data_IF_609254816509
#
_entry.id   IF_609254816509
#
_cell.length_a   1.000
_cell.length_b   1.000
_cell.length_c   1.000
_cell.angle_alpha   90.00
_cell.angle_beta   90.00
_cell.angle_gamma   90.00
#
_symmetry.space_group_name_H-M   'P 1'
#
loop_
_entity.id
_entity.type
_entity.pdbx_description
1 polymer ?
#
# COMPACT_ATOMS: atom_id res chain seq x y z
N UNK A 1 17.95 14.21 -3.08
CA UNK A 1 17.98 13.56 -1.35
C UNK A 1 16.67 13.59 -1.09
N UNK A 2 15.82 14.35 -1.08
CA UNK A 2 14.48 15.17 -0.43
C UNK A 2 13.35 14.30 -0.90
N UNK A 3 13.16 14.27 -2.21
CA UNK A 3 12.36 12.94 -3.38
C UNK A 3 12.65 11.67 -2.83
N UNK A 4 13.80 11.06 -2.28
CA UNK A 4 13.82 9.58 -2.14
C UNK A 4 13.57 9.59 -0.99
N UNK A 5 13.41 10.65 0.45
CA UNK A 5 13.03 10.15 1.77
C UNK A 5 11.32 10.30 1.69
N UNK A 6 11.07 11.08 0.75
CA UNK A 6 9.28 11.19 1.02
C UNK A 6 8.69 9.85 0.27
N UNK A 7 9.44 9.43 -1.08
CA UNK A 7 9.07 8.15 -0.89
C UNK A 7 8.94 7.15 -0.32
N UNK A 8 10.00 6.79 0.24
CA UNK A 8 10.57 5.80 1.33
C UNK A 8 9.23 5.99 2.69
N UNK A 9 8.91 7.09 2.96
CA UNK A 9 7.97 7.31 3.65
C UNK A 9 6.34 7.11 3.37
N UNK A 10 6.16 7.26 2.33
CA UNK A 10 4.71 7.16 1.67
C UNK A 10 4.64 5.93 1.71
N UNK A 11 5.64 5.12 1.79
CA UNK A 11 5.54 3.23 1.38
C UNK A 11 5.50 2.84 2.34
N UNK A 12 6.26 3.17 3.59
CA UNK A 12 6.26 2.70 4.71
C UNK A 12 4.88 2.96 5.31
N UNK A 13 4.31 4.20 5.08
CA UNK A 13 2.94 4.14 5.46
C UNK A 13 1.83 3.43 5.03
N UNK A 14 1.80 3.43 3.75
CA UNK A 14 0.92 2.20 2.80
C UNK A 14 1.20 0.48 3.52
N UNK A 15 2.42 0.48 3.96
CA UNK A 15 2.69 -0.85 3.85
C UNK A 15 2.24 -1.01 5.50
N UNK A 16 2.37 0.09 6.42
CA UNK A 16 2.13 0.14 8.05
C UNK A 16 0.73 0.19 8.01
N UNK A 17 -0.19 1.00 7.13
CA UNK A 17 -1.56 1.11 7.12
C UNK A 17 -2.10 -0.27 6.59
N UNK A 18 -1.66 -1.10 5.50
CA UNK A 18 -2.29 -2.08 5.18
C UNK A 18 -2.04 -3.18 6.03
N UNK A 19 -1.01 -3.60 6.93
CA UNK A 19 -0.47 -4.53 8.18
C UNK A 19 -1.55 -4.02 9.28
N UNK A 20 -1.26 -2.83 9.68
CA UNK A 20 -2.61 -2.75 10.97
C UNK A 20 -4.37 -2.80 10.63
N UNK A 21 -4.71 -2.27 9.78
CA UNK A 21 -6.06 -2.22 9.07
C UNK A 21 -6.50 -3.63 8.85
N UNK A 22 -5.91 -4.40 7.82
CA UNK A 22 -5.55 -6.58 7.73
C UNK A 22 -5.61 -7.07 9.09
N UNK A 23 -4.81 -6.54 9.95
CA UNK A 23 -4.75 -7.21 11.38
C UNK A 23 -5.94 -7.11 12.29
N UNK A 24 -6.50 -5.73 11.75
CA UNK A 24 -7.82 -5.38 12.81
C UNK A 24 -9.04 -6.23 12.23
N UNK A 25 -9.12 -6.27 10.80
CA UNK A 25 -10.40 -6.97 9.92
C UNK A 25 -9.91 -8.48 10.48
N UNK A 26 -8.94 -9.07 10.36
CA UNK A 26 -8.80 -10.64 10.54
C UNK A 26 -9.21 -10.79 12.17
N UNK A 27 -8.80 -9.95 13.05
CA UNK A 27 -8.94 -10.15 14.46
C UNK A 27 -10.78 -9.74 14.59
N UNK A 28 -11.53 -9.11 13.86
CA UNK A 28 -12.88 -8.69 13.45
C UNK A 28 -13.69 -10.34 13.00
N UNK A 29 -12.90 -10.62 12.24
CA UNK A 29 -13.90 -11.79 11.47
C UNK A 29 -13.32 -12.95 12.11
N UNK A 30 -12.64 -13.44 13.03
CA UNK A 30 -11.77 -14.45 13.53
C UNK A 30 -11.32 -15.58 12.74
N UNK A 31 -10.34 -14.93 12.00
CA UNK A 31 -9.53 -15.53 10.44
C UNK A 31 -8.33 -15.80 10.80
N UNK A 32 -8.04 -16.04 12.16
CA UNK A 32 -6.96 -15.88 13.25
C UNK A 32 -6.48 -17.12 13.82
N UNK A 33 -7.62 -18.09 13.36
CA UNK A 33 -7.42 -19.54 14.39
C UNK A 33 -6.74 -20.84 12.90
N UNK A 34 -5.73 -21.07 13.46
CA UNK A 34 -5.58 -22.16 12.33
C UNK A 34 -4.32 -21.95 11.34
N UNK A 35 -3.82 -20.50 11.18
CA UNK A 35 -3.20 -20.45 10.06
C UNK A 35 -1.67 -20.32 10.73
N UNK A 36 -0.14 -21.04 10.18
CA UNK A 36 0.55 -20.76 10.35
C UNK A 36 1.24 -18.77 10.41
N UNK A 37 2.02 -18.56 11.52
CA UNK A 37 2.83 -16.85 11.51
C UNK A 37 2.87 -16.39 10.20
N UNK A 38 3.53 -16.96 9.40
CA UNK A 38 4.22 -15.89 8.36
C UNK A 38 2.48 -15.93 6.87
N UNK A 39 1.86 -17.22 7.30
CA UNK A 39 0.75 -17.52 5.92
C UNK A 39 -0.49 -15.87 6.80
N UNK A 40 -0.41 -15.55 8.19
CA UNK A 40 -1.52 -14.77 8.86
C UNK A 40 -1.15 -13.57 8.79
N UNK A 41 0.34 -13.33 8.81
CA UNK A 41 0.82 -11.83 8.50
C UNK A 41 1.27 -11.78 6.88
N UNK A 42 1.03 -12.03 5.92
CA UNK A 42 0.60 -11.88 4.53
C UNK A 42 -0.66 -12.07 4.35
N UNK A 43 -1.67 -12.52 4.58
CA UNK A 43 -2.76 -12.01 4.93
C UNK A 43 -3.55 -11.10 5.14
N UNK A 44 -2.83 -10.27 6.63
CA UNK A 44 -2.91 -9.47 7.34
C UNK A 44 -3.17 -8.20 6.08
N UNK A 45 -1.59 -8.23 5.01
CA UNK A 45 -1.19 -7.42 4.24
C UNK A 45 -1.99 -6.99 3.90
N UNK A 46 -2.55 -8.58 2.72
CA UNK A 46 -3.39 -8.52 1.71
C UNK A 46 -4.86 -8.12 1.45
N UNK A 47 -5.38 -8.04 2.90
CA UNK A 47 -6.70 -8.28 3.68
C UNK A 47 -6.55 -6.40 3.74
N UNK A 48 -5.30 -5.66 4.62
CA UNK A 48 -5.41 -4.42 4.63
C UNK A 48 -4.96 -3.49 3.38
N UNK A 49 -4.24 -3.96 2.43
CA UNK A 49 -4.04 -3.95 1.05
C UNK A 49 -5.27 -3.61 0.09
N UNK A 50 -6.04 -4.51 0.15
CA UNK A 50 -7.38 -4.58 -0.50
C UNK A 50 -8.55 -3.51 -0.11
N UNK A 51 -8.37 -3.32 1.02
CA UNK A 51 -9.24 -2.32 2.23
C UNK A 51 -8.51 -0.73 2.21
N UNK A 52 -7.38 -0.65 1.77
CA UNK A 52 -6.61 0.88 0.77
C UNK A 52 -7.28 0.48 -0.14
N UNK A 53 -7.21 0.09 -0.98
CA UNK A 53 -7.78 0.56 -2.30
C UNK A 53 -9.46 0.61 -2.31
N UNK A 54 -10.16 -0.26 -2.05
CA UNK A 54 -12.06 -0.07 -1.76
C UNK A 54 -11.39 1.62 -0.47
N UNK A 55 -10.67 2.24 -0.26
CA UNK A 55 -10.78 3.36 0.53
C UNK A 55 -10.62 4.16 -0.78
N UNK A 56 -9.55 4.37 -1.09
CA UNK A 56 -9.12 5.09 -2.67
C UNK A 56 -9.95 5.10 -3.56
N UNK A 57 -11.22 4.02 -3.96
CA UNK A 57 -11.82 4.29 -4.63
C UNK A 57 -13.34 4.57 -4.59
N UNK A 58 -13.78 4.58 -3.16
CA UNK A 58 -14.99 5.48 -2.75
C UNK A 58 -14.65 6.59 -2.97
N UNK A 59 -12.92 7.31 -2.44
CA UNK A 59 -12.46 8.74 -1.90
C UNK A 59 -12.91 9.36 -3.79
N UNK A 60 -12.23 8.45 -4.64
CA UNK A 60 -11.97 8.58 -6.04
C UNK A 60 -13.79 9.05 -6.60
N UNK A 61 -14.49 7.97 -6.56
CA UNK A 61 -15.65 8.19 -7.05
C UNK A 61 -16.64 9.29 -6.31
N UNK A 62 -15.92 9.23 -5.28
CA UNK A 62 -16.32 10.53 -4.70
C UNK A 62 -15.92 12.50 -4.88
N UNK A 63 -15.07 12.42 -6.15
CA UNK A 63 -13.93 13.42 -6.44
C UNK A 63 -13.14 14.03 -4.75
N UNK A 64 -12.99 13.21 -3.99
CA UNK A 64 -12.11 13.58 -2.97
C UNK A 64 -10.88 12.89 -2.84
N UNK A 65 -10.26 12.56 -4.02
CA UNK A 65 -9.11 11.60 -4.13
C UNK A 65 -7.86 13.39 -4.31
N UNK A 66 -7.86 13.88 -2.74
CA UNK A 66 -6.89 14.49 -2.74
C UNK A 66 -6.06 14.58 -1.42
N UNK A 67 -4.56 15.27 -1.37
CA UNK A 67 -4.23 14.95 -0.78
C UNK A 67 -4.82 15.05 0.85
N UNK A 68 -5.80 16.26 1.48
CA UNK A 68 -6.36 16.16 2.61
C UNK A 68 -7.29 15.09 2.88
N UNK A 69 -8.37 15.22 2.02
CA UNK A 69 -9.07 13.78 1.92
C UNK A 69 -8.66 12.77 2.48
N UNK A 70 -7.97 12.25 1.64
CA UNK A 70 -6.98 11.02 1.89
C UNK A 70 -6.60 10.72 3.08
N UNK A 71 -5.24 11.91 3.20
CA UNK A 71 -4.69 11.33 4.96
C UNK A 71 -5.80 11.46 5.88
N UNK A 72 -7.36 12.41 5.89
CA UNK A 72 -8.11 12.04 6.83
C UNK A 72 -8.26 10.95 6.86
N UNK A 73 -9.12 10.92 5.68
CA UNK A 73 -9.86 8.57 5.69
C UNK A 73 -8.89 8.07 5.99
N UNK A 74 -7.60 8.24 5.77
CA UNK A 74 -6.53 7.07 5.75
C UNK A 74 -5.96 6.82 7.63
N UNK A 75 -6.01 8.41 8.13
CA UNK A 75 -5.75 8.66 9.40
C UNK A 75 -6.85 8.04 9.89
N UNK A 76 -7.91 8.60 9.75
CA UNK A 76 -9.44 7.98 11.29
C UNK A 76 -9.69 6.43 10.59
N UNK A 77 -9.46 5.74 9.67
CA UNK A 77 -9.35 3.92 9.38
C UNK A 77 -7.95 3.51 10.52
N UNK A 78 -6.68 3.83 10.13
CA UNK A 78 -5.89 3.27 11.09
C UNK A 78 -6.02 3.47 12.66
N UNK A 79 -6.53 4.95 13.01
CA UNK A 79 -6.88 4.91 14.19
C UNK A 79 -8.02 4.06 15.04
N UNK A 80 -9.50 3.66 14.47
CA UNK A 80 -10.18 3.10 14.41
C UNK A 80 -9.52 1.48 14.40
N UNK A 81 -8.59 1.44 13.61
CA UNK A 81 -8.16 0.02 13.53
C UNK A 81 -7.49 -0.08 14.69
N UNK A 82 -6.15 0.87 15.19
CA UNK A 82 -5.41 0.45 16.35
C UNK A 82 -6.51 0.57 17.73
N UNK A 83 -7.37 1.65 17.90
CA UNK A 83 -8.68 1.65 19.04
C UNK A 83 -9.31 -0.14 18.36
N UNK A 84 -9.45 -0.75 18.04
CA UNK A 84 -10.08 -1.90 17.97
C UNK A 84 -9.01 -2.94 18.44
N UNK A 85 -7.84 -3.01 18.11
CA UNK A 85 -6.76 -3.66 18.09
C UNK A 85 -6.46 -3.49 19.91
N UNK A 86 -6.16 -2.69 20.13
CA UNK A 86 -6.24 -1.98 21.51
C UNK A 86 -7.33 -2.57 22.72
N UNK A 87 -8.67 -2.49 22.31
CA UNK A 87 -9.65 -3.34 23.11
C UNK A 87 -9.79 -4.87 22.76
N UNK A 88 -9.40 -5.90 21.37
CA UNK A 88 -9.48 -6.93 21.51
C UNK A 88 -8.24 -7.52 22.29
N UNK A 89 -7.26 -6.99 22.09
CA UNK A 89 -5.76 -7.59 22.51
C UNK A 89 -5.13 -7.27 24.11
N UNK A 90 -6.32 -6.56 24.68
CA UNK A 90 -5.79 -5.88 25.85
C UNK A 90 -4.58 -5.43 26.16
N UNK A 91 -4.26 -4.38 25.07
CA UNK A 91 -3.38 -4.02 25.29
C UNK A 91 -2.22 -3.93 23.64
N UNK A 92 -0.99 -2.71 23.51
CA UNK A 92 0.32 -2.92 23.45
C UNK A 92 0.84 -3.82 23.15
N UNK A 93 1.41 -4.71 24.19
CA UNK A 93 2.13 -6.14 24.38
C UNK A 93 1.51 -7.51 23.25
N UNK A 94 0.07 -7.24 23.12
CA UNK A 94 -0.20 -8.38 22.33
C UNK A 94 -0.99 -7.15 20.73
N UNK A 95 -0.67 -6.44 20.89
CA UNK A 95 -0.81 -6.21 19.03
C UNK A 95 0.35 -6.47 18.54
N UNK A 96 1.65 -6.59 18.83
CA UNK A 96 2.76 -7.24 18.36
C UNK A 96 2.93 -8.55 17.81
N UNK A 97 1.73 -9.52 18.91
CA UNK A 97 2.32 -10.91 18.64
C UNK A 97 3.60 -11.70 19.32
N UNK A 98 3.69 -12.56 19.55
CA UNK A 98 4.30 -13.21 20.01
C UNK A 98 5.56 -12.94 18.63
N UNK A 99 6.93 -12.87 18.57
CA UNK A 99 7.66 -12.91 18.07
C UNK A 99 7.83 -14.04 17.13
N UNK A 100 7.72 -14.04 15.86
CA UNK A 100 7.77 -15.11 15.02
C UNK A 100 8.64 -15.90 15.11
N UNK A 101 8.66 -17.00 14.70
CA UNK A 101 10.03 -17.99 15.27
C UNK A 101 10.93 -17.73 14.19
N UNK A 102 12.10 -17.22 14.76
CA UNK A 102 13.47 -15.85 14.03
C UNK A 102 13.47 -16.48 12.51
N UNK A 103 13.46 -15.81 12.13
CA UNK A 103 13.24 -16.26 10.24
C UNK A 103 14.97 -16.85 9.89
N UNK A 104 14.91 -17.11 9.30
CA UNK A 104 16.14 -18.17 8.85
C UNK A 104 17.23 -17.18 8.36
N UNK A 105 18.46 -16.32 8.64
CA UNK A 105 18.75 -15.25 9.08
C UNK A 105 19.24 -15.51 7.20
N UNK A 106 19.66 -16.60 6.26
CA UNK A 106 19.66 -16.49 4.68
C UNK A 106 18.63 -15.83 4.12
N UNK A 107 17.43 -16.35 4.32
CA UNK A 107 16.25 -15.90 3.73
C UNK A 107 15.78 -14.23 3.79
N UNK A 108 16.23 -14.06 5.06
CA UNK A 108 15.88 -12.47 5.39
C UNK A 108 16.75 -11.81 4.47
N UNK A 109 17.95 -12.05 4.47
CA UNK A 109 19.18 -11.69 3.75
C UNK A 109 19.16 -11.83 2.48
N UNK A 110 18.26 -12.62 1.21
CA UNK A 110 18.07 -13.07 0.26
C UNK A 110 16.86 -11.99 -0.32
N UNK A 111 15.78 -11.85 0.52
CA UNK A 111 14.44 -11.31 0.47
C UNK A 111 14.91 -9.72 0.54
N UNK A 112 16.06 -9.39 1.38
CA UNK A 112 16.27 -7.67 1.46
C UNK A 112 17.39 -7.38 0.46
N UNK A 113 18.16 -8.14 -0.18
CA UNK A 113 19.41 -8.17 -1.43
C UNK A 113 17.91 -8.15 -2.68
N UNK A 114 17.39 -8.72 -2.77
CA UNK A 114 15.86 -8.74 -3.50
C UNK A 114 15.36 -7.58 -3.82
N UNK A 115 15.03 -6.76 -2.28
CA UNK A 115 14.05 -5.95 -2.10
C UNK A 115 15.42 -4.63 -2.55
N UNK A 116 16.33 -4.55 -2.07
CA UNK A 116 17.21 -3.50 -2.77
C UNK A 116 17.68 -3.94 -3.82
N UNK A 117 17.79 -4.92 -4.59
CA UNK A 117 17.69 -4.75 -6.01
C UNK A 117 16.62 -4.13 -6.70
N UNK A 118 15.20 -4.48 -6.52
CA UNK A 118 14.18 -4.04 -7.35
C UNK A 118 14.10 -2.37 -6.71
N UNK A 119 14.55 -2.00 -5.56
CA UNK A 119 14.39 -0.18 -5.01
C UNK A 119 15.36 0.05 -5.82
N UNK A 120 16.43 -0.09 -5.90
CA UNK A 120 17.68 0.59 -6.90
C UNK A 120 17.03 0.95 -8.41
N UNK A 121 15.85 0.04 -8.97
CA UNK A 121 15.03 0.59 -10.01
C UNK A 121 14.15 1.77 -10.06
N UNK A 122 13.78 1.24 -8.74
CA UNK A 122 12.29 2.75 -8.22
C UNK A 122 13.31 4.43 -8.49
N UNK A 123 14.07 4.16 -7.93
CA UNK A 123 15.10 5.48 -8.56
C UNK A 123 15.56 5.63 -10.41
N UNK A 124 15.33 4.80 -11.18
CA UNK A 124 15.97 4.91 -12.33
C UNK A 124 14.67 5.90 -13.12
N UNK A 125 14.73 6.76 -14.38
CA UNK A 125 13.02 7.19 -15.20
C UNK A 125 12.61 6.11 -15.28
N UNK A 126 11.23 6.16 -15.74
CA UNK A 126 10.54 5.55 -16.40
C UNK A 126 10.53 5.15 -17.87
N UNK A 127 11.37 4.18 -17.59
CA UNK A 127 12.07 3.89 -19.36
C UNK A 127 10.81 3.01 -20.37
N UNK A 128 9.63 2.02 -19.44
CA UNK A 128 8.97 1.31 -20.01
C UNK A 128 8.10 1.74 -21.04
N UNK A 129 7.66 1.43 -21.82
CA UNK A 129 6.41 2.01 -22.54
C UNK A 129 5.34 2.07 -21.66
N UNK A 130 5.00 1.08 -21.35
CA UNK A 130 3.62 0.55 -20.79
C UNK A 130 3.53 1.69 -19.76
N UNK A 131 4.51 1.66 -18.93
CA UNK A 131 4.44 3.00 -18.18
C UNK A 131 4.66 4.35 -18.39
N UNK A 132 5.22 4.70 -19.30
CA UNK A 132 5.08 6.03 -19.46
C UNK A 132 3.90 6.39 -20.42
N UNK A 133 3.39 5.41 -21.32
CA UNK A 133 1.87 5.25 -22.39
C UNK A 133 0.11 5.33 -21.63
N UNK A 134 0.63 4.79 -20.21
CA UNK A 134 -0.46 4.63 -19.71
C UNK A 134 -0.80 4.44 -18.01
N UNK A 135 0.38 3.64 -17.49
CA UNK A 135 -0.36 3.13 -16.10
C UNK A 135 0.41 4.75 -15.23
N UNK A 136 1.79 5.24 -15.36
CA UNK A 136 1.87 6.64 -14.62
C UNK A 136 1.04 7.36 -15.79
N UNK A 137 0.64 8.29 -16.48
CA UNK A 137 -0.29 9.03 -16.81
C UNK A 137 -1.54 8.88 -16.53
N UNK A 138 -2.10 7.64 -15.71
CA UNK A 138 -3.68 7.54 -15.37
C UNK A 138 -3.63 7.50 -14.43
N UNK A 139 -2.43 7.40 -13.41
CA UNK A 139 -2.47 7.28 -11.75
C UNK A 139 -2.11 9.22 -11.32
N UNK A 140 -1.24 9.57 -12.33
CA UNK A 140 -1.33 11.10 -12.22
C UNK A 140 -2.32 11.67 -12.53
N UNK A 141 -3.26 11.55 -13.91
CA UNK A 141 -4.30 12.11 -13.68
C UNK A 141 -5.44 12.03 -13.18
N UNK A 142 -5.64 10.99 -12.23
CA UNK A 142 -6.56 10.68 -10.64
C UNK A 142 -5.69 11.95 -9.95
N UNK A 143 -4.69 11.34 -9.35
CA UNK A 143 -4.14 12.56 -8.33
C UNK A 143 -4.16 14.17 -8.42
N UNK A 144 -4.61 14.76 -9.80
CA UNK A 144 -4.27 15.80 -10.14
C UNK A 144 -6.21 16.05 -10.52
N UNK A 145 -7.24 15.57 -11.00
CA UNK A 145 -8.15 15.56 -11.22
C UNK A 145 -9.16 15.39 -10.16
N UNK A 146 -8.60 14.63 -8.67
CA UNK A 146 -9.24 14.12 -7.58
C UNK A 146 -10.10 12.86 -7.65
N UNK A 147 -10.66 12.24 -8.94
CA UNK A 147 -11.00 11.46 -9.20
C UNK A 147 -11.04 10.40 -10.21
N UNK A 148 -11.82 9.44 -10.62
CA UNK A 148 -11.76 8.63 -11.83
C UNK A 148 -11.95 9.45 -12.77
N UNK A 149 -11.06 9.35 -13.95
CA UNK A 149 -11.69 9.88 -15.35
C UNK A 149 -11.31 8.95 -15.85
N UNK A 150 -11.89 8.86 -17.38
CA UNK A 150 -11.90 7.74 -18.55
C UNK A 150 -11.51 8.50 -19.56
N UNK A 151 -10.39 7.40 -20.03
CA UNK A 151 -9.37 7.75 -20.86
C UNK A 151 -9.96 7.71 -22.50
N UNK A 152 -10.20 8.45 -23.33
CA UNK A 152 -11.13 7.97 -24.97
C UNK A 152 -10.04 7.76 -25.57
N UNK A 153 -9.04 8.10 -25.76
CA UNK A 153 -7.81 8.22 -26.10
C UNK A 153 -6.45 7.15 -25.74
N UNK A 154 -6.47 6.57 -24.54
CA UNK A 154 -5.97 5.13 -24.20
C UNK A 154 -6.39 4.17 -24.56
N UNK A 155 -5.42 2.61 -25.44
CA UNK A 155 -6.16 1.61 -25.87
C UNK A 155 -6.80 0.90 -24.99
N UNK A 156 -7.15 0.87 -23.90
CA UNK A 156 -7.45 0.06 -22.48
C UNK A 156 -7.77 1.47 -21.67
N UNK A 157 -9.14 1.60 -22.08
CA UNK A 157 -10.00 3.29 -21.41
C UNK A 157 -10.33 2.95 -20.02
N UNK A 158 -10.56 1.37 -19.75
CA UNK A 158 -11.11 0.68 -18.68
C UNK A 158 -10.23 -0.68 -18.15
N UNK A 159 -8.92 -0.25 -18.17
CA UNK A 159 -8.34 -1.55 -17.29
C UNK A 159 -8.27 -0.87 -15.83
N UNK A 160 -7.95 -2.53 -15.02
CA UNK A 160 -7.81 -2.36 -13.75
C UNK A 160 -7.38 -1.55 -12.68
N UNK A 161 -7.80 -0.20 -12.60
CA UNK A 161 -7.59 0.92 -11.84
C UNK A 161 -7.03 0.75 -10.13
N UNK A 162 -6.98 -0.38 -9.67
CA UNK A 162 -6.68 -0.66 -8.55
C UNK A 162 -5.44 -0.27 -8.19
N UNK A 163 -4.34 -0.63 -8.80
CA UNK A 163 -3.02 -0.59 -8.79
C UNK A 163 -2.83 1.56 -8.81
N UNK A 164 -3.60 1.71 -9.85
CA UNK A 164 -3.43 3.29 -10.44
C UNK A 164 -4.23 3.90 -9.06
N UNK A 165 -4.89 3.44 -8.06
CA UNK A 165 -5.15 4.21 -7.17
C UNK A 165 -3.95 4.32 -6.28
N UNK A 166 -3.67 3.25 -5.83
CA UNK A 166 -2.92 3.31 -5.02
C UNK A 166 -1.64 3.90 -5.58
N UNK A 167 -1.38 3.90 -6.48
CA UNK A 167 0.16 5.05 -7.14
C UNK A 167 -0.18 6.84 -7.82
N UNK A 168 -1.37 6.81 -7.84
CA UNK A 168 -2.28 8.22 -7.24
C UNK A 168 -1.93 8.61 -5.74
N UNK A 169 -2.53 7.87 -4.88
CA UNK A 169 -2.15 7.83 -2.99
C UNK A 169 -0.60 7.91 -3.51
N UNK A 170 0.47 7.35 -3.82
CA UNK A 170 1.40 7.31 -3.54
C UNK A 170 2.47 8.95 -4.33
N UNK A 171 1.90 9.10 -5.50
CA UNK A 171 2.43 10.24 -6.32
C UNK A 171 1.94 11.30 -5.52
N UNK A 172 0.88 11.69 -4.40
CA UNK A 172 0.23 12.71 -3.94
C UNK A 172 1.39 13.31 -2.51
N UNK A 173 1.83 11.91 -2.10
CA UNK A 173 2.34 12.22 -0.79
C UNK A 173 3.82 11.81 -0.89
N UNK A 174 4.14 11.45 -2.12
CA UNK A 174 5.82 10.90 -2.19
C UNK A 174 6.09 11.39 -3.32
N UNK A 175 6.71 10.88 -4.24
CA UNK A 175 7.63 11.45 -5.66
C UNK A 175 7.24 10.22 -6.26
N UNK A 176 7.73 10.43 -8.02
CA UNK A 176 7.55 9.55 -9.15
C UNK A 176 8.33 8.26 -8.62
N UNK A 177 9.35 8.05 -7.72
CA UNK A 177 9.83 6.94 -7.29
C UNK A 177 8.69 6.09 -6.40
N UNK A 178 8.16 6.76 -5.80
CA UNK A 178 7.14 5.91 -4.96
C UNK A 178 6.27 5.00 -5.54
N UNK A 179 5.81 4.87 -6.72
CA UNK A 179 4.68 3.61 -7.30
C UNK A 179 5.76 2.77 -7.39
N UNK A 180 6.66 3.23 -7.97
CA UNK A 180 8.08 2.31 -8.41
C UNK A 180 8.68 1.37 -6.97
N UNK A 181 8.86 2.21 -6.00
CA UNK A 181 8.83 1.39 -4.23
C UNK A 181 7.53 0.84 -4.26
N UNK A 182 6.43 0.89 -4.19
CA UNK A 182 5.55 0.07 -4.03
C UNK A 182 5.54 -1.22 -4.69
N UNK A 183 5.51 -1.02 -5.95
CA UNK A 183 5.62 -2.65 -6.68
C UNK A 183 6.84 -3.13 -6.22
N UNK A 184 8.19 -2.56 -5.94
CA UNK A 184 8.92 -3.44 -5.25
C UNK A 184 8.65 -4.26 -3.93
N UNK A 185 8.02 -3.40 -3.01
CA UNK A 185 7.28 -3.92 -1.93
C UNK A 185 6.89 -5.25 -2.33
N UNK A 186 5.87 -4.86 -3.18
CA UNK A 186 4.66 -6.00 -3.73
C UNK A 186 5.55 -7.54 -4.34
N UNK A 187 6.68 -7.12 -4.67
CA UNK A 187 7.26 -8.47 -5.35
C UNK A 187 7.85 -9.27 -4.40
N UNK A 188 8.10 -8.53 -3.29
CA UNK A 188 9.00 -9.19 -2.51
C UNK A 188 7.93 -10.03 -1.28
N UNK A 189 6.68 -9.65 -1.30
CA UNK A 189 5.82 -10.43 -0.17
C UNK A 189 5.04 -11.35 -0.74
#
# INVERSE_FOLDING_TARGET
>A
MTYSLSAALCVLAIAGFSWLTGQAAQAKLGLQDGESEPDACLLSFMVGFGLLICVLFVLATAQLLRPLPVGAALGLVTVISLAYLWKSAGGWRNIFGPTPSRPRPVGMLLVLALFLLLSLRAFAPALEWDELAYHLPVARDFARSGGLTVFENLRYPLNAWNLHLVWSGALMFGSEAAPHLVNACLAVL
#
